data_IF_757360595746
#
_entry.id   IF_757360595746
#
_cell.length_a   1.000
_cell.length_b   1.000
_cell.length_c   1.000
_cell.angle_alpha   90.00
_cell.angle_beta   90.00
_cell.angle_gamma   90.00
#
_symmetry.space_group_name_H-M   'P 1'
#
loop_
_entity.id
_entity.type
_entity.pdbx_description
1 polymer ?
#
# COMPACT_ATOMS: atom_id res chain seq x y z
N UNK A 1 -137.67 13.97 53.26
CA UNK A 1 -137.41 13.55 52.16
C UNK A 1 -136.66 14.04 51.46
N UNK A 2 -137.15 15.26 51.15
CA UNK A 2 -135.90 16.06 50.11
C UNK A 2 -135.09 16.45 50.59
N UNK A 3 -134.70 17.03 51.95
CA UNK A 3 -133.10 17.40 52.16
C UNK A 3 -132.17 16.11 52.06
N UNK A 4 -132.28 14.51 51.96
CA UNK A 4 -131.62 13.93 51.67
C UNK A 4 -131.07 13.90 49.82
N UNK A 5 -132.51 13.72 49.15
CA UNK A 5 -132.22 13.59 47.83
C UNK A 5 -131.11 14.70 47.35
N UNK A 6 -131.30 15.84 48.01
CA UNK A 6 -130.18 17.30 47.62
C UNK A 6 -128.61 16.68 48.14
N UNK A 7 -128.96 16.34 49.35
CA UNK A 7 -127.22 15.81 49.78
C UNK A 7 -126.87 14.31 48.71
N UNK A 8 -127.83 13.87 48.84
CA UNK A 8 -127.13 12.39 47.31
C UNK A 8 -126.62 13.20 46.24
N UNK A 9 -127.42 13.85 45.75
CA UNK A 9 -127.33 14.72 44.30
C UNK A 9 -125.80 15.37 44.49
N UNK A 10 -125.88 16.33 45.36
CA UNK A 10 -124.67 17.19 45.32
C UNK A 10 -123.15 16.20 45.91
N UNK A 11 -123.35 15.05 46.51
CA UNK A 11 -122.38 14.10 46.86
C UNK A 11 -121.71 13.07 45.21
N UNK A 12 -123.12 13.06 44.74
CA UNK A 12 -122.76 12.32 42.98
C UNK A 12 -122.45 13.17 41.97
N UNK A 13 -122.43 14.83 42.27
CA UNK A 13 -121.69 15.91 41.45
C UNK A 13 -121.04 16.11 41.72
N UNK A 14 -119.98 16.42 42.85
CA UNK A 14 -118.62 16.24 43.40
C UNK A 14 -117.94 14.64 42.89
N UNK A 15 -118.47 13.56 43.28
CA UNK A 15 -117.55 12.05 42.87
C UNK A 15 -117.90 12.28 41.35
N UNK A 16 -118.45 13.06 40.03
CA UNK A 16 -118.48 13.10 39.10
C UNK A 16 -117.42 13.74 38.63
N UNK A 17 -117.12 15.17 39.01
CA UNK A 17 -116.53 16.36 39.40
C UNK A 17 -114.90 15.71 38.88
N UNK A 18 -114.51 14.81 40.58
CA UNK A 18 -113.44 14.16 40.87
C UNK A 18 -112.82 12.79 39.74
N UNK A 19 -114.01 12.19 39.37
CA UNK A 19 -114.30 11.18 38.18
C UNK A 19 -113.33 11.64 37.08
N UNK A 20 -113.98 12.97 36.32
CA UNK A 20 -113.89 13.77 35.55
C UNK A 20 -112.21 14.64 35.39
N UNK A 21 -111.95 14.88 36.80
CA UNK A 21 -110.17 14.98 36.77
C UNK A 21 -109.48 13.95 36.82
N UNK A 22 -109.80 13.24 37.54
CA UNK A 22 -108.88 11.81 37.39
C UNK A 22 -108.41 11.53 36.07
N UNK A 23 -109.54 11.26 35.30
CA UNK A 23 -109.51 11.09 33.97
C UNK A 23 -108.64 11.99 33.04
N UNK A 24 -108.76 13.38 33.55
CA UNK A 24 -108.23 13.92 32.77
C UNK A 24 -106.54 13.87 33.09
N UNK A 25 -106.08 13.77 34.40
CA UNK A 25 -105.02 13.82 34.77
C UNK A 25 -104.26 12.11 34.18
N UNK A 26 -105.20 11.55 34.08
CA UNK A 26 -104.78 9.92 33.76
C UNK A 26 -104.60 9.63 32.47
N UNK A 27 -105.04 10.96 31.45
CA UNK A 27 -104.95 11.51 30.00
C UNK A 27 -103.55 11.70 29.92
N UNK A 28 -103.39 12.94 30.68
CA UNK A 28 -102.25 13.51 30.58
C UNK A 28 -101.40 12.79 30.58
N UNK A 29 -101.30 11.96 31.96
CA UNK A 29 -100.53 10.85 32.11
C UNK A 29 -99.57 9.71 31.21
N UNK A 30 -100.45 9.62 30.64
CA UNK A 30 -100.27 8.63 29.38
C UNK A 30 -99.38 9.54 28.68
N UNK A 31 -100.09 10.68 27.91
CA UNK A 31 -99.58 11.08 26.83
C UNK A 31 -97.92 11.36 27.18
N UNK A 32 -97.62 11.90 28.57
CA UNK A 32 -96.50 12.24 28.89
C UNK A 32 -95.72 10.76 29.38
N UNK A 33 -96.21 9.76 29.46
CA UNK A 33 -95.22 8.29 30.13
C UNK A 33 -95.10 8.17 28.16
N UNK A 34 -96.04 8.18 26.89
CA UNK A 34 -95.87 7.71 25.86
C UNK A 34 -95.06 8.69 25.08
N UNK A 35 -94.79 9.88 25.43
CA UNK A 35 -93.55 11.12 25.41
C UNK A 35 -92.14 10.21 25.37
N UNK A 36 -92.35 10.50 27.46
CA UNK A 36 -91.06 9.71 28.05
C UNK A 36 -90.59 8.27 26.92
N UNK A 37 -91.63 7.33 26.80
CA UNK A 37 -90.83 6.68 26.32
C UNK A 37 -89.80 6.74 24.46
N UNK A 38 -90.90 7.43 24.02
CA UNK A 38 -90.42 8.04 22.44
C UNK A 38 -89.11 8.57 22.88
N UNK A 39 -89.21 9.52 23.80
CA UNK A 39 -87.50 9.91 24.34
C UNK A 39 -86.34 9.38 24.05
N UNK A 40 -87.04 8.50 25.50
CA UNK A 40 -86.11 7.29 25.85
C UNK A 40 -85.59 5.95 24.56
N UNK A 41 -86.27 5.79 23.77
CA UNK A 41 -86.01 5.10 22.60
C UNK A 41 -85.28 5.56 21.71
N UNK A 42 -85.32 6.81 21.49
CA UNK A 42 -84.27 7.98 20.75
C UNK A 42 -83.34 8.07 21.46
N UNK A 43 -83.22 8.41 22.55
CA UNK A 43 -81.59 8.57 23.68
C UNK A 43 -80.88 7.09 23.60
N UNK A 44 -81.38 6.04 23.56
CA UNK A 44 -81.35 5.00 23.56
C UNK A 44 -80.50 4.39 21.78
N UNK A 45 -81.22 4.79 20.98
CA UNK A 45 -80.55 4.51 19.72
C UNK A 45 -79.42 5.67 19.51
N UNK A 46 -79.10 6.54 20.11
CA UNK A 46 -78.00 7.44 19.93
C UNK A 46 -76.78 7.28 20.57
N UNK A 47 -77.05 6.69 21.92
CA UNK A 47 -76.23 6.09 22.61
C UNK A 47 -75.89 4.86 21.83
N UNK A 48 -76.36 3.89 21.24
CA UNK A 48 -75.72 2.95 20.28
C UNK A 48 -75.09 3.36 19.21
N UNK A 49 -75.56 4.46 18.93
CA UNK A 49 -74.65 4.80 17.58
C UNK A 49 -73.40 5.92 18.17
N UNK A 50 -73.32 6.32 18.78
CA UNK A 50 -72.26 7.10 19.61
C UNK A 50 -71.32 5.66 20.35
N UNK A 51 -71.56 4.75 20.64
CA UNK A 51 -70.83 3.67 20.49
C UNK A 51 -70.21 3.19 19.71
N UNK A 52 -70.65 2.79 18.51
CA UNK A 52 -70.64 2.38 17.65
C UNK A 52 -69.23 3.40 16.38
N UNK A 53 -69.68 4.49 16.35
CA UNK A 53 -68.39 5.61 16.45
C UNK A 53 -67.18 5.33 16.84
N UNK A 54 -67.41 5.44 18.45
CA UNK A 54 -66.42 4.95 19.59
C UNK A 54 -65.56 4.20 19.32
N UNK A 55 -65.96 3.19 18.96
CA UNK A 55 -65.54 1.97 18.42
C UNK A 55 -64.73 2.05 17.40
N UNK A 56 -65.43 2.69 16.26
CA UNK A 56 -64.79 2.48 14.82
C UNK A 56 -63.24 4.10 15.29
N UNK A 57 -63.42 4.73 15.78
CA UNK A 57 -62.30 5.82 15.77
C UNK A 57 -61.46 5.34 16.76
N UNK A 58 -61.41 4.40 17.89
CA UNK A 58 -60.48 3.58 18.75
C UNK A 58 -59.47 3.00 17.50
N UNK A 59 -60.61 1.72 16.20
CA UNK A 59 -60.25 1.65 15.43
C UNK A 59 -58.82 1.96 14.77
N UNK A 60 -59.67 3.35 14.22
CA UNK A 60 -58.71 4.10 13.40
C UNK A 60 -57.13 4.24 14.01
N UNK A 61 -57.78 5.21 15.31
CA UNK A 61 -56.47 5.66 15.74
C UNK A 61 -55.30 4.42 16.49
N UNK A 62 -55.73 2.57 16.30
CA UNK A 62 -54.45 1.57 16.40
C UNK A 62 -54.56 1.82 15.16
N UNK A 63 -54.85 1.66 14.40
CA UNK A 63 -54.32 1.61 12.35
C UNK A 63 -53.21 2.81 12.52
N UNK A 64 -53.50 4.21 12.54
CA UNK A 64 -52.78 5.02 12.96
C UNK A 64 -51.76 4.95 13.55
N UNK A 65 -51.92 4.33 14.69
CA UNK A 65 -51.18 4.14 15.58
C UNK A 65 -49.18 3.36 15.02
N UNK A 66 -50.25 2.67 14.32
CA UNK A 66 -48.97 1.29 13.39
C UNK A 66 -48.59 1.61 12.24
N UNK A 67 -49.33 2.58 12.07
CA UNK A 67 -48.79 2.88 10.34
C UNK A 67 -47.30 3.90 10.81
N UNK A 68 -47.52 4.74 11.65
CA UNK A 68 -47.04 6.12 12.24
C UNK A 68 -45.29 5.08 12.51
N UNK A 69 -45.87 4.29 13.71
CA UNK A 69 -44.55 3.60 14.16
C UNK A 69 -43.59 2.78 12.81
N UNK A 70 -44.70 2.31 11.86
CA UNK A 70 -43.60 1.59 10.71
C UNK A 70 -43.06 2.64 9.71
N UNK A 71 -43.71 3.62 9.57
CA UNK A 71 -43.03 5.19 8.83
C UNK A 71 -41.70 5.23 9.54
N UNK A 72 -41.99 5.44 11.23
CA UNK A 72 -40.60 5.86 11.59
C UNK A 72 -39.82 4.65 11.88
N UNK A 73 -40.20 3.10 11.71
CA UNK A 73 -38.80 2.57 11.85
C UNK A 73 -38.26 2.69 10.13
N UNK A 74 -39.15 2.93 9.43
CA UNK A 74 -38.35 3.17 7.72
C UNK A 74 -37.54 4.74 8.24
N UNK A 75 -37.84 5.38 8.51
CA UNK A 75 -37.04 6.76 8.41
C UNK A 75 -35.84 6.63 8.97
N UNK A 76 -35.54 5.63 10.14
CA UNK A 76 -34.74 4.98 11.01
C UNK A 76 -33.64 4.72 9.82
N UNK A 77 -34.69 3.68 8.92
CA UNK A 77 -33.38 2.69 8.06
C UNK A 77 -33.36 3.43 7.22
N UNK A 78 -33.35 4.27 6.71
CA UNK A 78 -33.15 5.15 5.80
C UNK A 78 -31.99 6.66 6.10
N UNK A 79 -31.91 6.72 7.35
CA UNK A 79 -31.27 7.59 8.10
C UNK A 79 -30.18 6.99 8.01
N UNK A 80 -29.81 5.79 8.36
CA UNK A 80 -28.53 4.88 8.42
C UNK A 80 -28.13 4.61 7.36
N UNK A 81 -28.82 4.02 6.42
CA UNK A 81 -28.55 3.94 4.54
C UNK A 81 -27.76 5.18 4.42
N UNK A 82 -28.51 6.07 4.40
CA UNK A 82 -28.11 7.89 3.62
C UNK A 82 -26.51 7.91 4.56
N UNK A 83 -26.55 7.79 6.38
CA UNK A 83 -25.27 8.01 6.58
C UNK A 83 -24.15 6.43 5.98
N UNK A 84 -24.79 5.64 5.76
CA UNK A 84 -23.69 4.34 5.06
C UNK A 84 -22.99 5.11 3.75
N UNK A 85 -24.21 5.67 2.84
CA UNK A 85 -23.86 5.89 1.69
C UNK A 85 -23.14 7.35 1.39
N UNK A 86 -22.77 8.45 2.56
CA UNK A 86 -22.03 9.34 2.88
C UNK A 86 -20.68 9.06 3.07
N UNK A 87 -20.51 7.82 3.94
CA UNK A 87 -19.22 7.60 4.46
C UNK A 87 -18.62 6.75 3.21
N UNK A 88 -19.73 6.09 2.34
CA UNK A 88 -18.93 5.49 1.49
C UNK A 88 -18.59 6.31 0.39
N UNK A 89 -19.29 7.58 -0.36
CA UNK A 89 -18.61 8.33 -1.20
C UNK A 89 -17.18 9.25 0.00
N UNK A 90 -17.28 9.67 0.71
CA UNK A 90 -16.26 10.10 1.31
C UNK A 90 -14.91 9.44 1.24
N UNK A 91 -15.21 7.90 0.91
CA UNK A 91 -13.80 6.91 1.30
C UNK A 91 -13.48 6.87 -0.39
N UNK A 92 -14.55 6.70 -1.29
CA UNK A 92 -14.19 6.60 -2.65
C UNK A 92 -13.93 8.21 -2.60
N UNK A 93 -14.00 9.11 -2.38
CA UNK A 93 -13.64 10.26 -2.50
C UNK A 93 -11.44 10.66 -2.45
N UNK A 94 -11.33 10.11 -1.29
CA UNK A 94 -9.98 10.06 -0.30
C UNK A 94 -9.30 8.85 -1.69
N UNK A 95 -9.73 7.70 -1.66
CA UNK A 95 -9.10 6.86 -2.34
C UNK A 95 -8.81 7.37 -3.74
N UNK A 96 -9.85 8.03 -4.32
CA UNK A 96 -9.79 8.66 -6.00
C UNK A 96 -8.41 9.83 -5.71
N UNK A 97 -8.58 10.53 -5.09
CA UNK A 97 -7.75 11.48 -4.93
C UNK A 97 -5.81 11.23 -4.63
N UNK A 98 -6.02 9.59 -3.41
CA UNK A 98 -5.02 9.03 -3.43
C UNK A 98 -4.37 8.49 -5.14
N UNK A 99 -5.44 7.67 -5.34
CA UNK A 99 -4.81 6.83 -6.91
C UNK A 99 -4.69 7.98 -7.89
N UNK A 100 -4.93 9.38 -8.14
CA UNK A 100 -4.94 10.78 -8.98
C UNK A 100 -3.31 10.83 -8.61
N UNK A 101 -3.11 11.23 -7.06
CA UNK A 101 -1.45 11.58 -6.95
C UNK A 101 -1.03 10.28 -6.83
N UNK A 102 -1.32 9.23 -6.44
CA UNK A 102 -0.24 8.15 -7.43
C UNK A 102 0.10 7.85 -8.43
N UNK A 103 -0.89 8.17 -9.52
CA UNK A 103 -1.19 8.15 -10.80
C UNK A 103 0.03 9.10 -11.12
N UNK A 104 0.11 10.42 -10.98
CA UNK A 104 0.45 11.76 -11.10
C UNK A 104 2.40 11.44 -11.13
N UNK A 105 2.36 10.54 -9.79
CA UNK A 105 4.03 10.11 -9.46
C UNK A 105 4.71 9.46 -10.09
N UNK A 106 3.85 8.58 -10.53
CA UNK A 106 4.58 7.35 -11.43
C UNK A 106 4.24 7.75 -12.90
N UNK A 107 3.31 8.64 -13.53
CA UNK A 107 3.59 9.32 -14.18
C UNK A 107 5.16 10.19 -15.37
N UNK A 108 4.91 11.52 -13.68
CA UNK A 108 6.54 11.63 -13.79
C UNK A 108 7.94 10.91 -13.26
N UNK A 109 7.65 9.84 -12.90
CA UNK A 109 8.56 9.01 -12.30
C UNK A 109 9.04 8.19 -13.94
N UNK A 110 7.61 7.74 -14.81
CA UNK A 110 7.91 7.71 -16.18
C UNK A 110 9.13 8.49 -16.79
N UNK A 111 8.68 9.57 -16.99
CA UNK A 111 9.19 10.42 -17.73
C UNK A 111 10.78 10.89 -17.75
N UNK A 112 10.87 10.98 -15.85
CA UNK A 112 12.39 11.03 -15.71
C UNK A 112 13.43 9.77 -16.15
N UNK A 113 12.45 8.48 -16.05
CA UNK A 113 13.34 7.40 -16.28
C UNK A 113 13.42 7.45 -17.94
N UNK A 114 12.78 8.06 -18.90
CA UNK A 114 12.60 7.75 -20.16
C UNK A 114 13.68 8.93 -20.56
N UNK A 115 13.92 10.29 -20.25
CA UNK A 115 15.14 10.79 -19.95
C UNK A 115 16.23 10.60 -20.06
N UNK A 116 16.52 9.69 -18.73
CA UNK A 116 17.59 9.41 -18.18
C UNK A 116 18.36 8.27 -19.00
N UNK A 117 17.18 7.20 -19.65
CA UNK A 117 17.60 6.36 -20.59
C UNK A 117 18.21 7.02 -22.05
N UNK A 118 17.98 8.28 -22.72
CA UNK A 118 17.68 9.18 -23.49
C UNK A 118 19.17 9.44 -23.58
N UNK A 119 19.41 10.20 -22.18
CA UNK A 119 21.25 10.80 -21.70
C UNK A 119 21.65 9.46 -21.58
N UNK A 120 22.27 8.47 -21.21
CA UNK A 120 22.55 7.42 -21.05
C UNK A 120 23.18 7.03 -22.03
N UNK A 121 21.84 7.15 -22.83
CA UNK A 121 21.82 6.03 -24.43
C UNK A 121 23.13 7.10 -25.19
N UNK A 122 22.94 8.56 -25.48
CA UNK A 122 23.73 9.34 -25.72
C UNK A 122 24.77 9.15 -25.17
N UNK A 123 25.36 9.27 -23.47
CA UNK A 123 26.55 8.95 -23.69
C UNK A 123 27.52 7.55 -23.79
N UNK A 124 26.34 6.75 -24.04
CA UNK A 124 26.86 5.03 -24.72
C UNK A 124 27.79 5.60 -26.12
N UNK A 125 27.09 6.14 -26.71
CA UNK A 125 26.84 6.30 -28.35
C UNK A 125 28.25 7.08 -28.78
N UNK A 126 28.49 8.34 -27.13
CA UNK A 126 29.67 9.17 -27.56
C UNK A 126 31.05 8.11 -26.58
N UNK A 127 30.76 7.77 -26.22
CA UNK A 127 31.83 6.60 -25.34
C UNK A 127 32.30 5.60 -26.27
N UNK A 128 31.40 5.04 -27.21
CA UNK A 128 31.75 4.04 -28.03
C UNK A 128 32.29 4.67 -29.08
N UNK A 129 32.35 6.22 -29.70
CA UNK A 129 33.06 6.52 -30.45
C UNK A 129 34.27 6.92 -30.19
N UNK A 130 34.84 7.52 -28.78
CA UNK A 130 35.32 7.71 -28.25
C UNK A 130 36.41 5.91 -28.10
N UNK A 131 36.06 5.35 -27.75
CA UNK A 131 36.44 4.03 -27.56
C UNK A 131 37.55 3.41 -28.86
N UNK A 132 36.35 3.91 -30.03
CA UNK A 132 37.05 3.07 -31.93
C UNK A 132 38.23 4.32 -31.33
N UNK A 133 37.75 5.49 -31.96
CA UNK A 133 38.98 6.56 -32.08
C UNK A 133 40.56 6.22 -31.30
N UNK A 134 39.98 6.22 -30.00
CA UNK A 134 41.33 5.15 -29.27
C UNK A 134 41.97 4.17 -29.88
N UNK A 135 40.62 3.04 -30.22
CA UNK A 135 41.55 2.09 -30.56
C UNK A 135 42.29 2.07 -31.56
N UNK A 136 41.77 2.90 -33.28
CA UNK A 136 42.36 3.18 -34.08
C UNK A 136 43.68 4.27 -33.65
N UNK A 137 43.81 4.91 -32.77
CA UNK A 137 45.01 5.90 -33.01
C UNK A 137 46.03 4.62 -32.08
N UNK A 138 46.12 3.66 -31.14
CA UNK A 138 46.71 2.92 -30.99
C UNK A 138 47.26 1.86 -31.43
N UNK A 139 46.49 1.21 -32.73
CA UNK A 139 46.43 0.59 -33.70
C UNK A 139 47.40 1.61 -34.49
N UNK A 140 47.31 2.67 -34.95
CA UNK A 140 48.14 3.59 -36.40
C UNK A 140 49.41 3.91 -35.10
N UNK A 141 49.42 4.25 -33.88
CA UNK A 141 51.30 4.35 -32.83
C UNK A 141 51.36 2.80 -33.27
N UNK A 142 50.51 2.07 -33.02
CA UNK A 142 51.55 0.34 -32.95
C UNK A 142 52.09 0.14 -34.44
N UNK A 143 51.61 0.55 -35.28
CA UNK A 143 52.48 0.34 -36.78
C UNK A 143 53.31 1.05 -36.94
N UNK A 144 52.94 2.40 -36.45
CA UNK A 144 54.39 3.32 -36.40
C UNK A 144 55.50 2.69 -36.01
N UNK A 145 55.44 2.23 -34.66
CA UNK A 145 56.66 1.87 -33.96
C UNK A 145 57.02 0.50 -34.72
N UNK A 146 56.03 -0.41 -35.04
CA UNK A 146 56.48 -1.33 -36.00
C UNK A 146 57.45 -0.72 -37.56
N UNK A 147 57.14 0.36 -37.45
CA UNK A 147 57.68 1.01 -38.82
C UNK A 147 58.89 1.68 -38.36
N UNK A 148 59.10 2.41 -37.75
CA UNK A 148 60.17 2.26 -37.03
C UNK A 148 61.41 1.67 -37.01
N UNK A 149 60.83 0.49 -35.59
CA UNK A 149 61.45 -0.53 -35.89
C UNK A 149 62.47 -1.23 -36.88
N UNK A 150 61.52 -1.16 -38.51
CA UNK A 150 61.42 -1.50 -39.57
C UNK A 150 62.84 -0.59 -40.56
N UNK A 151 62.50 0.71 -40.39
CA UNK A 151 63.37 1.86 -40.54
C UNK A 151 64.75 2.24 -39.96
N UNK A 152 65.26 1.45 -38.92
CA UNK A 152 66.55 1.70 -38.26
C UNK A 152 67.24 0.30 -38.42
N UNK A 153 68.55 0.61 -39.63
CA UNK A 153 69.13 -1.05 -39.36
C UNK A 153 70.16 -1.07 -38.28
N UNK A 154 69.60 -2.23 -37.49
CA UNK A 154 69.90 -2.11 -36.82
C UNK A 154 69.54 -1.85 -35.24
N UNK A 155 67.74 -2.84 -35.17
CA UNK A 155 66.98 -2.95 -33.84
C UNK A 155 67.01 -4.16 -32.92
N UNK A 156 68.19 -4.95 -33.64
CA UNK A 156 68.32 -6.17 -33.28
C UNK A 156 69.08 -5.91 -31.86
N UNK A 157 69.33 -4.59 -31.16
CA UNK A 157 69.97 -4.52 -29.91
C UNK A 157 68.69 -3.82 -29.45
N UNK A 158 67.82 -2.96 -29.55
CA UNK A 158 66.90 -1.85 -28.48
C UNK A 158 65.74 -2.40 -28.60
N UNK A 159 65.10 -3.51 -28.65
CA UNK A 159 63.58 -3.66 -27.87
C UNK A 159 64.32 -5.30 -27.13
N UNK A 160 65.34 -5.06 -26.37
CA UNK A 160 64.93 -5.79 -25.02
C UNK A 160 64.93 -4.70 -24.09
N UNK A 161 63.91 -3.95 -23.59
CA UNK A 161 63.98 -3.84 -21.95
C UNK A 161 64.49 -5.25 -21.58
N UNK A 162 65.65 -5.78 -21.60
CA UNK A 162 66.60 -6.78 -20.46
C UNK A 162 65.88 -5.32 -19.26
N UNK A 163 65.10 -5.16 -18.85
CA UNK A 163 64.77 -5.62 -17.40
C UNK A 163 65.79 -5.68 -16.39
N UNK A 164 67.05 -4.86 -15.86
CA UNK A 164 67.98 -5.62 -15.12
C UNK A 164 67.16 -6.84 -15.09
N UNK A 165 68.05 -7.73 -14.45
CA UNK A 165 67.34 -9.17 -14.05
C UNK A 165 67.69 -8.60 -12.51
N UNK A 166 66.71 -8.71 -11.37
CA UNK A 166 66.11 -7.78 -10.69
C UNK A 166 66.65 -9.19 -9.90
N UNK A 167 67.49 -9.12 -9.16
CA UNK A 167 68.07 -10.31 -8.50
C UNK A 167 67.60 -10.11 -6.59
N UNK A 168 66.66 -11.01 -6.26
CA UNK A 168 65.85 -10.02 -5.03
C UNK A 168 66.10 -11.52 -4.29
N UNK A 169 65.55 -11.20 -2.34
CA UNK A 169 65.52 -12.50 -1.46
C UNK A 169 64.06 -12.38 -0.96
N UNK A 170 63.80 -13.52 -0.78
CA UNK A 170 62.20 -13.21 0.07
C UNK A 170 62.43 -13.14 1.72
N UNK A 171 62.11 -11.90 1.55
CA UNK A 171 61.92 -11.39 3.15
C UNK A 171 60.60 -12.09 3.34
N UNK A 172 60.09 -11.99 3.73
CA UNK A 172 58.79 -12.73 4.25
C UNK A 172 57.91 -13.85 3.41
N UNK A 173 57.05 -14.65 3.72
CA UNK A 173 56.49 -15.64 3.15
C UNK A 173 54.97 -15.97 4.06
N UNK A 174 53.87 -15.97 3.92
CA UNK A 174 52.71 -16.47 4.45
C UNK A 174 52.09 -17.08 3.83
N UNK A 175 51.72 -18.34 4.25
CA UNK A 175 51.40 -19.57 3.59
C UNK A 175 49.85 -19.54 2.95
N UNK A 176 48.93 -19.26 4.74
CA UNK A 176 47.95 -18.72 4.24
C UNK A 176 46.87 -17.93 3.48
N UNK A 177 47.87 -16.99 3.14
CA UNK A 177 47.46 -15.99 1.78
C UNK A 177 48.06 -16.77 0.38
N UNK A 178 48.88 -17.34 0.48
CA UNK A 178 50.26 -17.31 -1.06
C UNK A 178 50.60 -16.15 -1.11
N UNK A 179 50.90 -15.21 -0.10
CA UNK A 179 51.75 -14.01 -0.41
C UNK A 179 53.38 -14.41 0.22
N UNK A 180 53.72 -13.43 -0.85
CA UNK A 180 55.60 -13.63 -0.51
C UNK A 180 55.91 -12.46 -1.01
N UNK A 181 56.88 -11.89 0.29
CA UNK A 181 57.37 -10.34 -0.03
C UNK A 181 58.89 -10.62 -0.36
N UNK A 182 59.68 -9.90 -1.85
CA UNK A 182 60.41 -9.74 -2.12
C UNK A 182 61.55 -8.72 -2.00
N UNK A 183 62.62 -8.87 -1.42
CA UNK A 183 63.31 -7.62 -1.09
C UNK A 183 63.62 -6.86 -2.78
N UNK A 184 62.76 -6.43 -3.50
CA UNK A 184 63.24 -5.66 -4.45
C UNK A 184 62.00 -5.22 -4.65
N UNK A 185 61.41 -3.90 -5.08
CA UNK A 185 60.73 -2.74 -5.08
C UNK A 185 60.59 -1.91 -6.69
N UNK A 186 59.83 -0.61 -6.54
CA UNK A 186 60.01 -0.19 -7.86
C UNK A 186 61.07 0.64 -8.15
N UNK A 187 61.90 0.91 -7.12
CA UNK A 187 63.65 1.54 -7.50
C UNK A 187 64.19 0.45 -8.37
N UNK A 188 64.04 -0.40 -7.80
CA UNK A 188 64.90 -1.85 -8.37
C UNK A 188 64.27 -2.11 -10.32
N UNK A 189 63.29 -1.68 -10.14
CA UNK A 189 62.44 -1.57 -11.52
C UNK A 189 61.17 -2.74 -11.54
N UNK A 190 61.10 -2.97 -10.25
CA UNK A 190 59.79 -4.36 -10.22
C UNK A 190 58.54 -3.37 -10.48
N UNK A 191 57.78 -4.19 -11.78
CA UNK A 191 56.33 -3.69 -11.99
C UNK A 191 55.05 -4.65 -11.35
N UNK A 192 53.85 -4.10 -10.74
CA UNK A 192 53.04 -4.68 -10.58
C UNK A 192 52.62 -5.34 -12.03
N UNK A 193 52.32 -6.92 -12.15
CA UNK A 193 52.35 -8.06 -13.24
C UNK A 193 53.16 -8.62 -12.99
N UNK A 194 54.50 -8.56 -13.11
CA UNK A 194 56.09 -9.24 -13.36
C UNK A 194 56.13 -10.74 -12.60
N UNK A 195 56.55 -11.57 -13.14
CA UNK A 195 56.82 -12.87 -12.69
C UNK A 195 58.16 -13.04 -12.31
N UNK A 196 58.19 -13.46 -10.85
CA UNK A 196 59.68 -13.66 -10.52
C UNK A 196 59.54 -15.54 -10.15
N UNK A 197 60.85 -16.11 -10.69
CA UNK A 197 61.23 -17.34 -10.31
C UNK A 197 62.00 -17.57 -9.22
N UNK A 198 61.60 -18.37 -7.63
CA UNK A 198 62.05 -18.60 -6.59
C UNK A 198 62.80 -19.54 -6.86
N UNK A 199 64.23 -19.56 -6.05
CA UNK A 199 65.06 -21.10 -5.79
C UNK A 199 65.61 -21.21 -5.10
N UNK A 200 66.21 -22.00 -4.33
CA UNK A 200 67.07 -22.12 -3.54
C UNK A 200 68.15 -23.37 -4.16
N UNK A 201 69.45 -23.06 -3.48
CA UNK A 201 70.78 -23.22 -4.10
C UNK A 201 70.42 -23.59 -5.65
N UNK A 202 70.00 -23.29 -6.38
CA UNK A 202 69.71 -23.58 -7.79
C UNK A 202 68.50 -24.40 -8.29
N UNK A 203 67.17 -24.97 -6.93
CA UNK A 203 66.64 -25.45 -7.52
C UNK A 203 65.24 -24.77 -7.41
N UNK A 204 64.30 -25.38 -8.60
CA UNK A 204 63.44 -24.31 -8.54
C UNK A 204 62.02 -24.83 -7.54
N UNK A 205 61.91 -23.53 -6.96
CA UNK A 205 60.62 -24.57 -6.31
C UNK A 205 59.83 -23.31 -6.60
N UNK A 206 59.27 -22.33 -6.79
CA UNK A 206 58.09 -21.63 -7.00
C UNK A 206 57.93 -20.33 -8.01
N UNK A 207 56.85 -20.58 -8.33
CA UNK A 207 56.80 -19.03 -9.29
C UNK A 207 55.60 -17.67 -8.88
N UNK A 208 56.02 -16.99 -8.40
CA UNK A 208 54.98 -15.99 -7.83
C UNK A 208 54.92 -14.21 -9.29
N UNK A 209 53.52 -13.72 -8.76
CA UNK A 209 53.19 -12.64 -10.07
C UNK A 209 53.16 -10.99 -8.87
N UNK A 210 53.85 -10.28 -9.16
CA UNK A 210 53.91 -9.10 -8.37
C UNK A 210 52.20 -8.53 -8.33
N UNK A 211 51.91 -8.19 -7.09
CA UNK A 211 50.57 -7.96 -7.21
C UNK A 211 50.49 -6.30 -6.74
N UNK A 212 51.58 -5.83 -5.62
CA UNK A 212 51.48 -4.88 -5.27
C UNK A 212 53.61 -4.29 -5.09
N UNK A 213 53.71 -2.67 -5.10
CA UNK A 213 55.29 -2.63 -5.20
C UNK A 213 54.99 -1.51 -4.04
N UNK A 214 55.97 -1.54 -3.70
CA UNK A 214 57.00 -0.33 -2.72
C UNK A 214 58.09 0.21 -3.06
N UNK A 215 58.86 1.55 -2.58
CA UNK A 215 60.09 1.51 -3.12
C UNK A 215 60.69 0.55 -3.50
N UNK A 216 60.94 -0.15 -2.08
CA UNK A 216 62.05 -1.37 -1.59
C UNK A 216 61.98 -2.34 -1.47
N UNK A 217 60.42 -3.14 -1.87
CA UNK A 217 59.76 -3.75 -1.51
C UNK A 217 58.34 -4.54 -2.29
N UNK A 218 58.17 -5.51 -2.76
CA UNK A 218 57.24 -6.01 -3.64
C UNK A 218 56.26 -7.15 -3.16
N UNK A 219 55.29 -7.32 -2.91
CA UNK A 219 54.13 -8.51 -2.67
C UNK A 219 53.75 -8.99 -3.79
N UNK A 220 54.36 -10.25 -3.68
CA UNK A 220 53.88 -11.21 -4.85
C UNK A 220 52.83 -12.47 -4.32
N UNK A 221 52.27 -12.96 -5.38
CA UNK A 221 51.18 -14.04 -5.19
C UNK A 221 51.93 -15.19 -5.75
N UNK A 222 51.91 -16.15 -5.04
CA UNK A 222 52.29 -17.43 -5.41
C UNK A 222 51.61 -17.94 -6.62
N UNK A 223 51.79 -18.36 -7.82
CA UNK A 223 51.28 -18.57 -9.12
C UNK A 223 51.38 -20.51 -8.69
N UNK A 224 52.26 -21.09 -8.31
CA UNK A 224 52.70 -22.06 -8.55
C UNK A 224 53.97 -22.68 -7.57
N UNK A 225 53.92 -23.79 -6.78
CA UNK A 225 55.33 -24.69 -6.06
C UNK A 225 55.71 -25.81 -6.48
N UNK A 226 56.41 -25.97 -6.83
CA UNK A 226 56.61 -27.09 -6.92
C UNK A 226 56.54 -28.41 -5.71
N UNK A 227 56.34 -29.37 -6.45
CA UNK A 227 55.70 -30.72 -5.08
C UNK A 227 56.86 -31.04 -4.26
N UNK A 228 56.10 -31.38 -2.89
CA UNK A 228 57.10 -31.31 -1.91
C UNK A 228 58.48 -30.01 -1.19
N UNK A 229 58.17 -28.69 -1.84
CA UNK A 229 58.94 -27.46 -1.79
C UNK A 229 58.10 -26.68 -0.70
N UNK A 230 58.84 -26.34 -0.10
CA UNK A 230 57.98 -25.16 0.39
C UNK A 230 59.28 -23.98 0.63
N UNK A 231 58.44 -22.19 0.43
CA UNK A 231 59.46 -21.06 0.13
C UNK A 231 59.97 -21.24 2.04
N UNK A 232 60.85 -20.41 1.69
CA UNK A 232 61.19 -19.97 2.70
C UNK A 232 62.08 -18.77 2.88
N UNK A 233 62.10 -18.21 3.98
CA UNK A 233 62.78 -16.93 3.73
C UNK A 233 64.22 -16.77 4.02
N UNK A 234 64.34 -16.21 2.84
CA UNK A 234 66.42 -16.08 1.91
C UNK A 234 65.96 -16.71 1.30
N UNK A 235 64.81 -17.58 0.49
CA UNK A 235 65.36 -18.00 -1.04
C UNK A 235 65.29 -16.71 -1.86
N UNK A 236 65.71 -17.60 -3.44
CA UNK A 236 66.39 -16.52 -4.06
C UNK A 236 65.47 -15.98 -5.16
N UNK A 237 65.44 -15.35 -5.64
CA UNK A 237 63.81 -14.69 -6.50
C UNK A 237 64.47 -13.55 -7.65
N UNK A 238 64.50 -14.39 -8.60
CA UNK A 238 64.84 -13.61 -10.17
C UNK A 238 63.75 -13.23 -10.76
N UNK A 239 63.85 -12.32 -11.96
CA UNK A 239 62.69 -12.20 -13.03
C UNK A 239 63.15 -12.93 -14.04
N UNK A 240 64.24 -12.94 -14.06
CA UNK A 240 64.91 -14.55 -15.43
C UNK A 240 64.02 -15.21 -15.49
N UNK A 241 63.42 -15.54 -16.57
CA UNK A 241 62.99 -17.24 -17.45
C UNK A 241 63.96 -17.65 -17.30
N UNK A 242 64.22 -18.72 -16.22
CA UNK A 242 65.32 -19.73 -16.09
C UNK A 242 64.70 -20.52 -17.42
N UNK A 243 65.67 -20.88 -18.80
CA UNK A 243 65.33 -22.49 -19.79
C UNK A 243 66.68 -23.25 -18.95
#
# INVERSE_FOLDING_TARGET
>A
AEEWKSLVSDELAKSRGDLAKTKEDLNNFKTSNETYRATNEGLTNENRDLKSDKERFQGNIAALQTSLQQKDEHIQQLDKEKSDLVAQNDRLRSDKEEADSAKTSAELAQARAELDLQQVSEELSATQIELTSAKNANDALSLFKEQVVRKIPNVDDIVTEAANPVDAAVVAHKPESNLVVISAGSEDGVKVGDLFTIYRDGNFIAKAQITHTTPDLAGARIQFTNDGQSIRVGDNASSRLAY
#
